data_IF_280405701585
#
_entry.id   IF_280405701585
#
_cell.length_a   1.000
_cell.length_b   1.000
_cell.length_c   1.000
_cell.angle_alpha   90.00
_cell.angle_beta   90.00
_cell.angle_gamma   90.00
#
_symmetry.space_group_name_H-M   'P 1'
#
loop_
_entity.id
_entity.type
_entity.pdbx_description
1 polymer ?
#
# COMPACT_ATOMS: atom_id res chain seq x y z
N UNK A 1 -12.58 26.40 -10.63
CA UNK A 1 -12.71 25.86 -12.06
C UNK A 1 -12.26 26.83 -12.91
N UNK A 2 -12.43 27.95 -12.68
CA UNK A 2 -12.11 29.28 -14.16
C UNK A 2 -10.51 29.03 -14.91
N UNK A 3 -9.76 28.34 -14.31
CA UNK A 3 -8.81 28.20 -15.27
C UNK A 3 -8.37 26.78 -16.34
N UNK A 4 -9.33 26.25 -15.47
CA UNK A 4 -9.91 24.90 -16.67
C UNK A 4 -10.81 24.90 -17.83
N UNK A 5 -11.97 25.90 -17.71
CA UNK A 5 -12.67 26.69 -18.71
C UNK A 5 -12.30 27.04 -20.00
N UNK A 6 -12.58 26.67 -20.89
CA UNK A 6 -12.38 27.29 -22.15
C UNK A 6 -13.21 28.00 -22.99
N UNK A 7 -14.37 28.09 -22.68
CA UNK A 7 -15.40 28.79 -22.63
C UNK A 7 -17.13 28.35 -22.02
N UNK A 8 -17.79 29.24 -22.32
CA UNK A 8 -19.28 28.62 -21.95
C UNK A 8 -20.03 29.17 -22.86
N UNK A 9 -21.08 28.31 -23.47
CA UNK A 9 -21.70 28.28 -24.32
C UNK A 9 -23.38 28.14 -23.79
N UNK A 10 -24.63 28.72 -24.24
CA UNK A 10 -25.66 28.10 -23.13
C UNK A 10 -25.35 28.09 -22.02
N UNK A 11 -24.69 28.62 -21.32
CA UNK A 11 -24.51 28.26 -19.60
C UNK A 11 -24.17 26.87 -19.36
N UNK A 12 -23.58 26.33 -20.28
CA UNK A 12 -22.73 25.03 -20.66
C UNK A 12 -21.14 25.46 -20.53
N UNK A 13 -20.46 25.27 -19.29
CA UNK A 13 -19.13 25.76 -18.96
C UNK A 13 -18.43 24.33 -20.26
N UNK A 14 -17.60 24.32 -21.14
CA UNK A 14 -16.59 23.61 -22.09
C UNK A 14 -15.29 23.38 -21.39
N UNK A 15 -15.00 22.44 -21.00
CA UNK A 15 -13.60 21.94 -20.48
C UNK A 15 -12.49 22.01 -21.36
N UNK A 16 -11.50 23.02 -21.14
CA UNK A 16 -10.13 22.76 -21.97
C UNK A 16 -9.56 21.49 -21.74
N UNK A 17 -9.60 20.75 -23.17
CA UNK A 17 -9.23 19.26 -23.03
C UNK A 17 -7.41 19.08 -23.25
N UNK A 18 -6.75 20.36 -23.98
CA UNK A 18 -5.37 20.19 -23.93
C UNK A 18 -5.21 19.88 -22.02
N UNK A 19 -5.38 21.33 -21.56
CA UNK A 19 -5.40 21.09 -19.86
C UNK A 19 -5.43 19.72 -18.99
N UNK A 20 -6.79 19.25 -19.79
CA UNK A 20 -7.17 18.18 -19.29
C UNK A 20 -5.97 16.84 -19.39
N UNK A 21 -5.17 16.91 -20.75
CA UNK A 21 -4.56 15.86 -20.82
C UNK A 21 -3.39 15.85 -20.12
N UNK A 22 -2.51 17.17 -20.25
CA UNK A 22 -1.15 17.44 -19.32
C UNK A 22 -1.73 16.91 -17.70
N UNK A 23 -2.63 17.18 -17.34
CA UNK A 23 -3.18 17.00 -15.95
C UNK A 23 -3.55 15.37 -15.87
N UNK A 24 -3.51 14.91 -16.73
CA UNK A 24 -3.91 13.15 -16.94
C UNK A 24 -2.57 12.74 -16.94
N UNK A 25 -1.36 13.26 -17.50
CA UNK A 25 -0.29 12.82 -17.64
C UNK A 25 0.21 13.01 -16.29
N UNK A 26 0.19 14.13 -15.62
CA UNK A 26 0.75 14.85 -14.09
C UNK A 26 0.48 13.31 -13.32
N UNK A 27 -0.83 13.16 -13.16
CA UNK A 27 -1.26 12.50 -12.39
C UNK A 27 -1.21 10.78 -12.61
N UNK A 28 -0.78 10.03 -13.70
CA UNK A 28 -0.71 9.02 -14.34
C UNK A 28 1.36 8.87 -13.80
N UNK A 29 1.76 9.72 -13.93
CA UNK A 29 3.12 9.88 -13.71
C UNK A 29 3.02 9.08 -12.28
N UNK A 30 2.35 10.16 -11.29
CA UNK A 30 2.35 10.10 -10.18
C UNK A 30 1.96 9.07 -9.45
N UNK A 31 0.54 8.07 -9.98
CA UNK A 31 0.38 6.96 -9.68
C UNK A 31 0.94 5.78 -10.02
N UNK A 32 1.90 6.13 -11.29
CA UNK A 32 2.82 4.76 -11.76
C UNK A 32 4.04 4.95 -10.87
N UNK A 33 4.66 5.99 -10.14
CA UNK A 33 5.54 6.06 -9.06
C UNK A 33 4.95 5.23 -7.82
N UNK A 34 4.11 5.72 -7.67
CA UNK A 34 3.00 4.79 -5.80
C UNK A 34 3.25 3.48 -6.08
N UNK A 35 2.86 2.89 -7.39
CA UNK A 35 2.38 1.58 -7.82
C UNK A 35 3.67 0.22 -7.82
N UNK A 36 4.81 1.53 -8.85
CA UNK A 36 6.17 1.12 -8.36
C UNK A 36 6.62 0.53 -7.30
N UNK A 37 6.80 1.57 -6.16
CA UNK A 37 6.61 1.38 -4.76
C UNK A 37 5.85 0.10 -4.26
N UNK A 38 5.09 -0.46 -5.06
CA UNK A 38 4.34 -1.41 -4.30
C UNK A 38 2.96 -0.52 -3.35
N UNK A 39 2.98 0.29 -3.02
CA UNK A 39 1.78 0.68 -1.97
C UNK A 39 0.36 0.43 -2.82
N UNK A 40 -0.65 0.67 -1.94
CA UNK A 40 -1.67 0.29 -2.60
C UNK A 40 -2.51 1.65 -2.91
N UNK A 41 -3.42 1.94 -3.77
CA UNK A 41 -4.09 3.35 -4.31
C UNK A 41 -5.24 2.72 -3.91
N UNK A 42 -6.62 3.52 -3.22
CA UNK A 42 -7.71 3.24 -2.61
C UNK A 42 -8.33 4.34 -4.19
N UNK A 43 -9.74 3.14 -5.02
CA UNK A 43 -10.45 3.84 -5.69
C UNK A 43 -11.66 4.57 -4.91
N UNK A 44 -12.59 5.68 -4.95
CA UNK A 44 -13.59 5.68 -4.70
C UNK A 44 -14.13 6.61 -5.39
N UNK A 45 -15.12 5.74 -5.99
CA UNK A 45 -16.39 6.31 -6.98
C UNK A 45 -17.95 5.64 -6.06
N UNK A 46 -18.80 6.40 -5.63
CA UNK A 46 -20.18 6.02 -5.15
C UNK A 46 -21.36 6.33 -6.00
N UNK A 47 -20.57 7.45 -7.22
CA UNK A 47 -21.70 7.95 -8.98
C UNK A 47 -22.41 6.55 -9.22
N UNK A 48 -23.39 6.55 -9.42
CA UNK A 48 -23.70 5.45 -10.44
C UNK A 48 -23.36 5.25 -11.55
N UNK A 49 -22.90 6.02 -12.06
CA UNK A 49 -22.47 6.20 -13.67
C UNK A 49 -21.01 5.63 -13.47
N UNK A 50 -20.12 5.56 -12.07
CA UNK A 50 -18.74 4.77 -12.47
C UNK A 50 -18.65 4.05 -11.68
N UNK A 51 -19.70 3.46 -11.03
CA UNK A 51 -19.68 2.07 -9.85
C UNK A 51 -19.49 1.09 -11.03
N UNK A 52 -19.76 1.03 -11.79
CA UNK A 52 -19.42 -0.33 -12.56
C UNK A 52 -18.15 -0.39 -13.27
N UNK A 53 -17.88 0.79 -14.19
CA UNK A 53 -16.71 1.03 -15.17
C UNK A 53 -15.41 0.80 -13.86
N UNK A 54 -15.63 1.35 -12.54
CA UNK A 54 -14.43 1.51 -11.23
C UNK A 54 -14.45 0.32 -10.71
N UNK A 55 -15.03 -0.89 -10.79
CA UNK A 55 -15.00 -1.96 -10.43
C UNK A 55 -14.50 -3.03 -10.90
N UNK A 56 -14.97 -2.79 -12.34
CA UNK A 56 -14.52 -3.94 -13.54
C UNK A 56 -13.03 -3.84 -13.76
N UNK A 57 -12.64 -2.43 -13.83
CA UNK A 57 -11.14 -1.93 -14.33
C UNK A 57 -10.60 -2.11 -13.07
N UNK A 58 -10.69 -1.46 -12.00
CA UNK A 58 -9.57 -1.89 -10.79
C UNK A 58 -9.83 -3.19 -10.69
N UNK A 59 -10.94 -3.82 -10.43
CA UNK A 59 -10.93 -5.35 -10.02
C UNK A 59 -9.37 -6.00 -10.61
N UNK A 60 -9.04 -5.38 -12.28
CA UNK A 60 -7.73 -6.51 -13.08
C UNK A 60 -6.66 -6.10 -12.07
N UNK A 61 -6.23 -4.58 -11.72
CA UNK A 61 -5.07 -4.74 -10.83
C UNK A 61 -4.87 -5.19 -9.39
N UNK A 62 -5.75 -5.78 -9.05
CA UNK A 62 -5.76 -5.99 -7.68
C UNK A 62 -6.17 -4.83 -6.42
N UNK A 63 -6.25 -3.63 -7.04
CA UNK A 63 -6.65 -2.62 -6.08
C UNK A 63 -7.95 -2.85 -5.25
N UNK A 64 -7.74 -1.81 -4.23
CA UNK A 64 -9.01 -1.42 -3.34
C UNK A 64 -9.46 -0.57 -3.76
N UNK A 65 -11.34 -0.93 -3.95
CA UNK A 65 -11.82 0.44 -4.34
C UNK A 65 -13.43 0.25 -3.35
N UNK A 66 -14.04 1.26 -3.39
CA UNK A 66 -14.96 1.69 -2.61
C UNK A 66 -15.80 2.04 -3.82
N UNK A 67 -17.40 1.42 -3.66
CA UNK A 67 -18.98 1.87 -4.99
C UNK A 67 -19.56 2.17 -4.36
N UNK A 68 -20.02 1.62 -3.26
CA UNK A 68 -20.97 1.41 -2.62
C UNK A 68 -21.46 2.72 -1.89
N UNK A 69 -20.92 2.84 -0.65
CA UNK A 69 -21.09 3.83 0.28
C UNK A 69 -20.07 3.70 0.70
N UNK A 70 -19.54 5.65 0.78
CA UNK A 70 -17.84 5.66 2.00
C UNK A 70 -18.49 5.64 3.74
N UNK A 71 -18.17 4.38 4.61
CA UNK A 71 -18.22 4.63 5.53
C UNK A 71 -17.30 6.00 6.18
N UNK A 72 -17.52 7.19 6.65
CA UNK A 72 -17.23 8.04 7.36
C UNK A 72 -16.39 7.37 8.66
N UNK A 73 -15.04 7.52 8.54
CA UNK A 73 -13.65 7.10 9.34
C UNK A 73 -13.25 6.05 9.04
N UNK A 74 -13.52 5.66 7.54
CA UNK A 74 -12.37 4.63 6.87
C UNK A 74 -11.28 5.02 6.39
N UNK A 75 -10.28 6.48 6.88
CA UNK A 75 -9.29 6.37 7.04
C UNK A 75 -8.76 6.78 8.19
N UNK A 76 -9.60 7.64 8.46
CA UNK A 76 -9.49 8.42 10.36
C UNK A 76 -9.25 7.46 11.46
N UNK A 77 -10.55 6.25 11.19
CA UNK A 77 -10.73 5.32 12.14
C UNK A 77 -10.37 4.02 11.50
N UNK A 78 -9.34 3.36 10.91
CA UNK A 78 -9.11 2.43 9.98
C UNK A 78 -9.33 0.87 10.90
N UNK A 79 -8.65 1.42 12.46
CA UNK A 79 -9.02 0.65 13.00
C UNK A 79 -10.49 -0.14 13.12
N UNK A 80 -11.33 0.31 13.67
CA UNK A 80 -12.66 0.28 13.28
C UNK A 80 -13.04 -0.81 12.00
N UNK A 81 -13.16 0.12 10.91
CA UNK A 81 -13.06 -0.88 9.63
C UNK A 81 -12.22 -1.82 9.54
N UNK A 82 -11.14 -2.92 10.00
CA UNK A 82 -10.47 -3.65 10.37
C UNK A 82 -10.89 -4.71 11.07
N UNK A 83 -11.84 -3.93 12.26
CA UNK A 83 -12.78 -4.90 13.09
C UNK A 83 -13.88 -5.41 11.95
N UNK A 84 -14.83 -4.63 11.34
CA UNK A 84 -15.83 -4.66 10.98
C UNK A 84 -15.45 -5.87 9.72
N UNK A 85 -14.24 -5.65 9.23
CA UNK A 85 -13.32 -6.49 8.16
C UNK A 85 -13.05 -8.32 8.93
N UNK A 86 -12.44 -8.14 9.68
CA UNK A 86 -12.32 -9.50 10.87
C UNK A 86 -13.17 -9.73 10.81
N UNK A 87 -14.89 -9.37 11.34
CA UNK A 87 -15.89 -10.35 11.48
C UNK A 87 -17.08 -10.59 10.43
N UNK A 88 -16.50 -10.43 9.14
CA UNK A 88 -16.46 -10.90 8.17
C UNK A 88 -16.18 -12.40 7.65
N UNK A 89 -14.45 -12.00 8.10
CA UNK A 89 -13.63 -13.53 7.98
C UNK A 89 -14.60 -14.09 8.98
N UNK A 90 -14.85 -13.59 10.46
CA UNK A 90 -14.88 -14.79 11.27
C UNK A 90 -16.00 -15.24 11.21
N UNK A 91 -17.29 -14.85 10.53
CA UNK A 91 -18.35 -15.54 9.67
C UNK A 91 -18.34 -16.58 8.45
N UNK A 92 -17.27 -16.15 7.98
CA UNK A 92 -16.84 -17.07 7.11
C UNK A 92 -16.83 -18.83 7.65
N UNK A 93 -15.60 -18.48 8.68
CA UNK A 93 -14.81 -19.28 9.36
C UNK A 93 -16.07 -20.13 10.08
N UNK A 94 -17.00 -19.38 10.39
CA UNK A 94 -18.23 -20.24 11.38
C UNK A 94 -18.83 -21.04 10.43
N UNK A 95 -18.78 -20.48 8.90
CA UNK A 95 -19.41 -20.68 7.61
C UNK A 95 -18.82 -22.69 7.12
N UNK A 96 -17.72 -22.81 7.50
CA UNK A 96 -16.89 -23.96 7.12
C UNK A 96 -16.51 -24.51 8.61
N UNK A 97 -16.30 -23.96 9.36
CA UNK A 97 -16.36 -25.15 10.59
C UNK A 97 -17.34 -25.79 11.25
N UNK A 98 -18.79 -25.21 10.31
CA UNK A 98 -19.98 -26.38 10.83
C UNK A 98 -20.66 -25.84 11.93
N UNK A 99 -20.27 -24.55 12.80
CA UNK A 99 -20.67 -24.24 13.77
C UNK A 99 -22.35 -23.98 13.55
N UNK A 100 -22.67 -23.49 12.22
CA UNK A 100 -23.98 -22.79 11.63
C UNK A 100 -24.87 -24.08 11.95
N UNK A 101 -25.06 -25.48 12.39
CA UNK A 101 -25.44 -26.45 12.57
C UNK A 101 -25.87 -26.79 13.51
N UNK A 102 -25.49 -26.14 14.56
CA UNK A 102 -26.07 -25.74 16.02
C UNK A 102 -26.56 -24.31 16.30
N UNK A 103 -27.22 -23.86 14.80
CA UNK A 103 -27.23 -22.36 15.61
C UNK A 103 -29.09 -22.76 15.05
N UNK A 104 -29.88 -21.91 15.44
CA UNK A 104 -31.45 -21.45 15.08
C UNK A 104 -31.24 -21.19 13.45
N UNK A 105 -32.54 -21.60 12.79
CA UNK A 105 -32.31 -21.38 11.41
C UNK A 105 -32.60 -19.68 11.15
N UNK A 106 -33.00 -18.69 12.07
CA UNK A 106 -33.50 -17.48 11.93
C UNK A 106 -31.99 -16.51 12.46
N UNK A 107 -31.32 -17.13 13.58
CA UNK A 107 -29.90 -16.89 13.66
C UNK A 107 -29.19 -17.17 12.90
N UNK A 108 -29.01 -17.89 12.01
CA UNK A 108 -28.41 -18.69 10.91
C UNK A 108 -28.54 -17.30 9.74
N UNK A 109 -30.21 -16.91 9.71
CA UNK A 109 -30.42 -16.15 8.30
C UNK A 109 -29.85 -14.70 8.74
N UNK A 110 -29.97 -14.35 10.14
CA UNK A 110 -29.70 -13.31 10.81
C UNK A 110 -27.73 -12.86 10.35
N UNK A 111 -27.06 -13.51 10.64
CA UNK A 111 -25.46 -13.50 10.69
C UNK A 111 -25.47 -13.60 9.07
N UNK A 112 -25.76 -14.34 8.10
CA UNK A 112 -25.96 -14.41 6.72
C UNK A 112 -26.29 -12.90 6.12
N UNK A 113 -27.40 -12.73 6.55
CA UNK A 113 -27.34 -10.72 5.59
C UNK A 113 -26.87 -10.34 6.63
N UNK A 114 -25.96 -10.37 7.84
CA UNK A 114 -25.29 -8.62 7.74
C UNK A 114 -23.65 -9.16 6.91
N UNK A 115 -23.56 -10.47 7.28
CA UNK A 115 -22.23 -10.90 6.01
C UNK A 115 -22.46 -10.21 5.01
N UNK A 116 -23.49 -10.33 3.92
CA UNK A 116 -23.54 -10.06 2.60
C UNK A 116 -24.17 -8.47 2.78
N UNK A 117 -24.13 -7.72 3.88
CA UNK A 117 -24.13 -6.14 3.99
C UNK A 117 -22.63 -5.62 4.37
N UNK A 118 -22.04 -6.49 5.02
CA UNK A 118 -20.52 -5.78 5.24
C UNK A 118 -19.86 -6.40 3.82
N UNK A 119 -19.87 -7.23 2.98
CA UNK A 119 -19.18 -8.29 2.19
C UNK A 119 -19.86 -6.99 0.94
N UNK A 120 -20.81 -6.60 0.42
CA UNK A 120 -20.99 -5.58 -0.02
C UNK A 120 -20.59 -4.22 -0.05
N UNK A 121 -20.07 -3.69 1.23
CA UNK A 121 -19.87 -2.59 1.81
C UNK A 121 -18.07 -2.43 1.77
N UNK A 122 -17.45 -3.51 2.10
CA UNK A 122 -15.87 -3.67 2.63
C UNK A 122 -15.44 -5.05 2.08
N UNK A 123 -15.96 -5.61 1.11
CA UNK A 123 -14.99 -6.97 0.63
C UNK A 123 -14.23 -6.80 -0.83
N UNK A 124 -14.28 -5.10 -1.46
CA UNK A 124 -13.37 -4.86 -2.10
C UNK A 124 -12.23 -4.32 -1.51
N UNK A 125 -12.16 -4.28 0.39
CA UNK A 125 -10.91 -3.41 1.02
C UNK A 125 -9.94 -4.89 1.66
N UNK A 126 -11.15 -6.04 1.62
CA UNK A 126 -10.67 -6.87 2.60
C UNK A 126 -9.13 -7.09 2.48
N UNK A 127 -8.65 -7.13 1.87
CA UNK A 127 -6.98 -7.31 1.63
C UNK A 127 -6.35 -5.81 1.72
N UNK A 128 -7.15 -4.61 2.59
CA UNK A 128 -6.18 -3.63 2.54
C UNK A 128 -5.51 -3.95 4.22
N UNK A 129 -4.41 -3.83 4.24
CA UNK A 129 -3.80 -4.09 5.87
C UNK A 129 -3.52 -3.05 6.21
N UNK A 130 -3.18 -1.71 5.84
CA UNK A 130 -2.61 -0.25 5.80
C UNK A 130 -3.62 0.24 5.22
N UNK A 131 -2.99 1.49 5.77
CA UNK A 131 -3.59 2.99 4.93
C UNK A 131 -3.15 3.14 3.80
N UNK A 132 -4.04 3.12 2.67
CA UNK A 132 -3.56 3.31 1.46
C UNK A 132 -2.69 4.39 1.46
N UNK A 133 -1.65 4.09 0.01
CA UNK A 133 -0.71 5.37 -0.14
C UNK A 133 -0.84 6.52 -1.18
N UNK A 134 -2.30 6.91 -1.43
CA UNK A 134 -3.17 7.32 -2.24
C UNK A 134 -4.60 7.16 -2.42
N UNK A 135 -5.47 8.19 -2.70
CA UNK A 135 -6.51 8.07 -2.90
C UNK A 135 -7.13 8.17 -4.50
N UNK A 136 -7.35 7.66 -4.93
CA UNK A 136 -8.41 8.25 -6.46
C UNK A 136 -9.92 8.23 -6.46
N UNK A 137 -9.82 9.27 -6.05
CA UNK A 137 -11.67 10.08 -6.55
C UNK A 137 -12.11 10.55 -7.69
N UNK A 138 -13.79 9.79 -7.99
CA UNK A 138 -14.83 10.07 -9.22
C UNK A 138 -15.72 11.29 -8.17
N UNK A 139 -15.42 12.50 -8.67
CA UNK A 139 -16.46 13.50 -8.00
C UNK A 139 -16.20 13.95 -6.53
N UNK A 140 -15.68 14.67 -6.36
CA UNK A 140 -15.11 15.60 -4.59
C UNK A 140 -16.72 16.06 -4.42
N UNK A 141 -17.65 16.51 -5.10
CA UNK A 141 -18.21 17.21 -4.16
C UNK A 141 -19.16 16.10 -3.49
N UNK A 142 -19.42 15.02 -4.14
CA UNK A 142 -20.05 13.82 -3.80
C UNK A 142 -19.34 13.11 -2.35
N UNK A 143 -18.09 12.78 -2.88
CA UNK A 143 -16.83 12.22 -2.09
C UNK A 143 -16.22 13.20 -1.03
N UNK A 144 -17.23 14.37 -0.25
CA UNK A 144 -16.11 15.16 0.33
C UNK A 144 -15.93 14.76 1.60
N UNK A 145 -16.41 13.44 2.09
CA UNK A 145 -15.95 13.12 3.62
C UNK A 145 -14.61 12.56 3.37
N UNK A 146 -14.51 11.53 1.76
CA UNK A 146 -13.10 10.39 1.59
C UNK A 146 -11.98 11.45 1.38
N UNK A 147 -12.06 13.53 0.44
CA UNK A 147 -11.19 14.14 0.48
C UNK A 147 -10.74 14.52 1.94
N UNK A 148 -11.72 15.23 2.29
CA UNK A 148 -11.42 15.32 4.31
C UNK A 148 -10.79 14.40 5.03
N UNK A 149 -10.97 13.06 4.70
CA UNK A 149 -9.98 12.54 5.68
C UNK A 149 -8.92 12.33 5.11
N UNK A 150 -8.71 12.23 3.84
CA UNK A 150 -7.30 11.75 2.88
C UNK A 150 -6.21 12.90 3.41
N UNK A 151 -6.80 14.32 3.21
CA UNK A 151 -6.34 15.83 3.86
C UNK A 151 -5.57 16.00 5.29
N UNK A 152 -6.39 15.17 6.40
CA UNK A 152 -6.28 14.74 7.49
C UNK A 152 -5.09 13.65 7.76
N UNK A 153 -4.60 13.34 7.04
CA UNK A 153 -3.66 11.92 7.19
C UNK A 153 -2.47 12.45 6.31
N UNK A 154 -3.15 13.48 5.85
CA UNK A 154 -1.73 13.96 4.42
C UNK A 154 -1.89 12.89 3.27
N UNK A 155 -2.62 12.19 2.77
CA UNK A 155 -2.89 10.99 1.96
C UNK A 155 -2.84 11.87 0.30
N UNK A 156 -2.09 11.54 -0.46
CA UNK A 156 -1.97 12.36 -1.58
C UNK A 156 -3.40 11.73 -2.57
N UNK A 157 -4.23 12.89 -2.82
CA UNK A 157 -5.71 12.86 -3.44
C UNK A 157 -5.38 12.89 -5.03
N UNK A 158 -5.92 12.10 -5.92
CA UNK A 158 -6.51 12.54 -7.05
C UNK A 158 -7.51 12.54 -7.42
N UNK A 159 -8.32 13.28 -8.15
CA UNK A 159 -9.63 13.23 -8.81
C UNK A 159 -9.82 14.13 -9.83
N UNK A 160 -11.00 13.11 -10.56
CA UNK A 160 -11.87 13.98 -11.54
C UNK A 160 -12.13 14.61 -11.08
N UNK A 161 -12.13 16.39 -11.95
CA UNK A 161 -12.89 17.18 -10.96
C UNK A 161 -13.95 18.10 -12.09
N UNK A 162 -15.49 17.87 -11.80
CA UNK A 162 -16.12 18.83 -12.74
C UNK A 162 -16.08 20.34 -12.44
N UNK A 163 -16.78 20.86 -13.43
CA UNK A 163 -17.09 22.78 -13.02
C UNK A 163 -17.48 23.44 -12.28
N UNK A 164 -18.65 22.31 -10.98
CA UNK A 164 -18.96 22.76 -10.19
C UNK A 164 -18.53 22.36 -8.87
N UNK A 165 -16.96 21.66 -8.84
CA UNK A 165 -16.16 21.63 -7.76
C UNK A 165 -15.28 22.39 -7.53
N UNK A 166 -14.35 22.42 -6.54
CA UNK A 166 -12.67 23.14 -6.24
C UNK A 166 -11.75 22.12 -6.42
N UNK A 167 -11.22 22.31 -7.94
CA UNK A 167 -9.45 21.75 -7.80
C UNK A 167 -8.87 22.16 -6.80
N UNK A 168 -8.63 22.61 -6.03
CA UNK A 168 -7.74 23.17 -4.73
C UNK A 168 -7.90 22.47 -4.20
N UNK A 169 -9.03 21.77 -3.67
CA UNK A 169 -9.22 20.10 -2.49
C UNK A 169 -8.47 18.88 -2.58
N UNK A 170 -7.67 19.28 -3.73
CA UNK A 170 -7.35 17.89 -3.77
C UNK A 170 -5.65 17.75 -4.49
N UNK A 171 -4.79 16.98 -4.10
CA UNK A 171 -3.03 17.51 -5.02
C UNK A 171 -3.38 17.59 -6.89
N UNK A 172 -3.94 16.26 -7.19
CA UNK A 172 -4.25 15.58 -8.39
C UNK A 172 -4.95 16.01 -9.11
N UNK A 173 -5.60 17.32 -9.25
CA UNK A 173 -7.13 17.74 -10.46
C UNK A 173 -7.29 17.20 -11.60
N UNK A 174 -7.85 16.12 -12.19
CA UNK A 174 -7.79 16.14 -13.42
C UNK A 174 -9.66 17.02 -13.85
N UNK A 175 -9.23 18.06 -14.23
CA UNK A 175 -10.71 18.95 -14.81
C UNK A 175 -11.09 17.78 -16.22
N UNK A 176 -12.57 17.49 -15.77
CA UNK A 176 -13.07 16.56 -16.57
C UNK A 176 -14.81 16.20 -16.25
N UNK A 177 -15.56 16.03 -17.11
CA UNK A 177 -16.93 15.53 -16.97
C UNK A 177 -16.80 14.19 -15.78
N UNK A 178 -17.69 14.29 -15.25
CA UNK A 178 -18.16 13.59 -13.68
C UNK A 178 -19.46 12.80 -13.95
N UNK A 179 -19.87 12.85 -14.82
CA UNK A 179 -21.78 12.19 -15.21
C UNK A 179 -21.83 11.41 -16.37
N UNK A 180 -20.53 11.78 -17.19
CA UNK A 180 -20.62 10.76 -18.34
C UNK A 180 -19.41 9.08 -18.43
N UNK A 181 -20.37 8.65 -18.43
CA UNK A 181 -19.56 6.83 -17.89
C UNK A 181 -18.36 6.83 -19.16
N UNK A 182 -18.43 7.49 -20.06
CA UNK A 182 -17.68 7.33 -21.18
C UNK A 182 -16.73 8.49 -20.76
N UNK A 183 -16.63 9.52 -20.48
CA UNK A 183 -15.51 10.54 -19.85
C UNK A 183 -15.07 9.89 -18.56
N UNK A 184 -15.38 9.17 -17.72
CA UNK A 184 -14.69 8.37 -16.72
C UNK A 184 -14.44 6.92 -17.19
N UNK A 185 -14.81 6.33 -18.52
CA UNK A 185 -14.36 5.25 -18.21
C UNK A 185 -12.87 5.57 -18.94
N UNK A 186 -12.22 6.23 -20.12
CA UNK A 186 -11.28 6.79 -20.44
C UNK A 186 -10.52 6.91 -19.31
N UNK A 187 -10.99 7.95 -18.80
CA UNK A 187 -9.77 8.98 -17.43
C UNK A 187 -9.20 7.10 -16.57
N UNK A 188 -10.67 6.45 -16.06
CA UNK A 188 -9.90 6.00 -14.87
C UNK A 188 -9.23 4.18 -15.94
N UNK A 189 -9.18 4.23 -17.08
CA UNK A 189 -8.72 3.07 -18.04
C UNK A 189 -6.92 3.95 -18.13
N UNK A 190 -6.67 5.44 -18.21
CA UNK A 190 -5.55 5.30 -18.52
C UNK A 190 -4.86 5.48 -17.12
N UNK A 191 -5.33 5.70 -16.03
CA UNK A 191 -4.74 5.63 -14.75
C UNK A 191 -4.41 4.23 -14.10
N UNK A 192 -5.49 2.91 -15.07
CA UNK A 192 -5.29 1.58 -14.59
C UNK A 192 -4.22 1.20 -15.55
N UNK A 193 -4.29 1.87 -16.63
CA UNK A 193 -3.07 1.47 -17.39
C UNK A 193 -1.64 2.00 -16.97
N UNK A 194 -1.58 2.79 -16.46
CA UNK A 194 -0.55 3.46 -15.74
C UNK A 194 0.26 2.86 -14.40
N UNK A 195 -0.91 2.46 -13.51
CA UNK A 195 -0.54 1.88 -12.57
C UNK A 195 -0.49 0.76 -12.61
N UNK A 196 -0.86 -0.51 -14.01
CA UNK A 196 -0.20 -1.43 -14.50
C UNK A 196 1.06 -1.43 -14.50
N UNK A 197 1.65 -0.49 -15.55
CA UNK A 197 3.38 -0.37 -15.81
C UNK A 197 4.03 -0.08 -14.84
N UNK A 198 3.62 0.41 -13.68
CA UNK A 198 4.54 0.54 -12.68
C UNK A 198 4.70 -0.76 -12.11
N UNK A 199 3.26 -1.53 -11.65
CA UNK A 199 3.60 -3.01 -11.23
C UNK A 199 3.94 -3.93 -11.98
N UNK A 200 4.18 -4.14 -13.30
CA UNK A 200 5.24 -4.85 -14.47
C UNK A 200 6.83 -3.90 -13.63
N UNK A 201 7.00 -3.18 -13.95
CA UNK A 201 8.19 -2.31 -13.93
C UNK A 201 9.26 -3.02 -12.14
N UNK A 202 8.06 -2.73 -11.04
CA UNK A 202 8.16 -3.58 -10.04
C UNK A 202 8.98 -4.68 -9.71
N UNK A 203 7.81 -5.56 -10.55
CA UNK A 203 8.18 -7.05 -11.14
C UNK A 203 9.39 -6.81 -11.82
N UNK A 204 9.87 -6.61 -12.65
CA UNK A 204 10.98 -6.80 -13.25
C UNK A 204 12.04 -6.53 -12.44
N UNK A 205 12.06 -5.09 -11.49
CA UNK A 205 12.89 -4.54 -10.60
C UNK A 205 13.36 -5.87 -8.96
N UNK A 206 11.99 -6.35 -9.04
CA UNK A 206 12.39 -7.49 -8.02
C UNK A 206 12.99 -9.20 -8.83
N UNK A 207 12.45 -9.03 -9.63
CA UNK A 207 13.14 -10.40 -10.38
C UNK A 207 14.57 -10.42 -10.54
N UNK A 208 14.90 -9.44 -11.54
CA UNK A 208 16.47 -8.76 -11.16
C UNK A 208 17.43 -8.61 -9.38
N UNK A 209 16.16 -8.07 -8.59
CA UNK A 209 16.67 -8.17 -7.34
C UNK A 209 17.67 -9.50 -7.07
N UNK A 210 16.02 -10.66 -6.63
CA UNK A 210 16.58 -12.27 -6.49
C UNK A 210 17.13 -12.70 -7.36
N UNK A 211 17.70 -12.27 -8.80
CA UNK A 211 18.52 -12.64 -9.67
C UNK A 211 20.11 -12.64 -8.99
N UNK A 212 20.13 -11.39 -9.25
CA UNK A 212 21.71 -10.82 -8.23
C UNK A 212 22.19 -11.29 -6.72
N UNK A 213 21.10 -11.37 -5.78
CA UNK A 213 21.24 -12.31 -5.25
C UNK A 213 21.21 -13.78 -5.17
N UNK A 214 20.88 -14.53 -5.91
CA UNK A 214 21.16 -15.60 -6.09
C UNK A 214 22.25 -15.95 -6.42
N UNK A 215 23.07 -14.75 -7.68
CA UNK A 215 24.53 -15.21 -7.89
C UNK A 215 25.52 -14.53 -6.77
N UNK A 216 25.33 -13.61 -6.29
CA UNK A 216 25.87 -13.24 -4.78
C UNK A 216 26.39 -14.47 -3.88
N UNK A 217 25.26 -15.00 -3.56
CA UNK A 217 25.30 -16.10 -2.92
C UNK A 217 26.14 -17.37 -3.47
N UNK A 218 25.70 -17.43 -4.84
CA UNK A 218 26.58 -18.52 -5.58
C UNK A 218 28.14 -18.09 -5.20
N UNK A 219 28.71 -17.09 -5.71
CA UNK A 219 29.89 -16.86 -5.78
C UNK A 219 30.34 -16.89 -4.16
N UNK A 220 29.29 -16.16 -3.00
CA UNK A 220 30.34 -16.64 -1.39
C UNK A 220 30.52 -18.13 -1.79
N UNK A 221 29.10 -19.11 -1.97
CA UNK A 221 29.37 -20.20 -1.76
C UNK A 221 30.74 -20.77 -2.36
N UNK A 222 30.80 -20.57 -3.55
CA UNK A 222 32.29 -20.74 -4.70
C UNK A 222 33.58 -20.36 -3.85
N UNK A 223 33.78 -19.04 -3.07
CA UNK A 223 34.14 -18.55 -2.36
C UNK A 223 34.72 -19.17 -0.92
N UNK A 224 33.90 -19.74 -0.37
CA UNK A 224 34.11 -20.60 0.18
C UNK A 224 34.83 -21.69 0.56
N UNK A 225 33.87 -22.42 -0.70
CA UNK A 225 35.02 -23.78 -1.32
C UNK A 225 36.13 -23.62 -1.85
N UNK A 226 36.48 -22.57 -2.20
CA UNK A 226 38.15 -22.54 -2.86
C UNK A 226 38.54 -22.15 -1.72
N UNK A 227 38.46 -21.54 -0.61
CA UNK A 227 38.91 -20.76 0.91
C UNK A 227 38.80 -22.41 1.45
N UNK A 228 37.99 -23.26 1.95
CA UNK A 228 37.89 -24.50 2.44
C UNK A 228 39.43 -25.43 1.75
N UNK A 229 39.36 -25.93 0.34
CA UNK A 229 39.87 -26.70 -0.44
C UNK A 229 41.45 -26.21 -0.11
N UNK A 230 41.93 -24.60 -0.06
CA UNK A 230 43.29 -24.22 0.18
C UNK A 230 43.67 -24.65 1.19
N UNK A 231 42.68 -24.27 2.75
CA UNK A 231 42.93 -24.58 3.70
C UNK A 231 43.17 -26.53 3.66
N UNK A 232 42.42 -27.44 3.15
CA UNK A 232 42.46 -28.58 3.45
C UNK A 232 44.19 -28.99 2.59
N UNK A 233 44.71 -28.50 1.05
CA UNK A 233 45.56 -28.39 0.68
C UNK A 233 47.29 -27.92 1.69
N UNK A 234 46.87 -27.33 1.81
CA UNK A 234 47.72 -26.45 3.13
C UNK A 234 48.21 -27.30 4.52
N UNK A 235 46.94 -28.06 4.63
CA UNK A 235 47.13 -29.02 6.11
C UNK A 235 48.13 -30.76 5.78
N UNK A 236 47.64 -30.79 4.25
CA UNK A 236 48.68 -32.18 4.02
C UNK A 236 49.99 -31.96 3.70
N UNK A 237 50.20 -30.59 3.99
CA UNK A 237 51.79 -29.98 3.63
C UNK A 237 52.48 -29.87 4.85
N UNK A 238 51.98 -29.70 6.30
CA UNK A 238 51.66 -29.26 7.65
C UNK A 238 52.55 -30.76 8.22
N UNK A 239 53.57 -30.63 9.56
CA UNK A 239 53.87 -31.54 10.10
C UNK A 239 52.63 -31.73 11.39
N UNK A 240 52.65 -32.84 12.13
CA UNK A 240 51.52 -33.30 12.85
C UNK A 240 51.29 -32.11 14.48
N UNK A 241 52.54 -31.07 14.21
CA UNK A 241 52.61 -30.57 15.52
C UNK A 241 52.20 -29.34 14.80
N UNK A 242 52.36 -29.04 13.86
CA UNK A 242 51.90 -27.63 13.40
C UNK A 242 50.47 -27.54 12.87
N UNK A 243 50.05 -28.68 12.64
CA UNK A 243 48.30 -28.83 12.30
C UNK A 243 47.80 -28.70 14.07
N UNK A 244 48.76 -28.88 15.36
CA UNK A 244 47.57 -29.15 16.47
C UNK A 244 48.05 -27.88 16.78
N UNK A 245 48.94 -26.80 16.32
CA UNK A 245 48.85 -25.35 16.89
C UNK A 245 48.39 -24.44 16.10
N UNK A 246 47.76 -24.95 14.78
CA UNK A 246 46.71 -24.24 13.88
C UNK A 246 45.43 -24.01 13.97
N UNK A 247 45.17 -25.88 14.60
CA UNK A 247 43.55 -26.08 15.09
C UNK A 247 43.68 -25.16 16.55
N UNK A 248 44.72 -25.11 16.81
CA UNK A 248 44.50 -24.41 18.68
C UNK A 248 44.46 -22.64 18.38
N UNK A 249 44.90 -22.06 17.02
CA UNK A 249 44.72 -20.99 17.32
C UNK A 249 43.39 -20.81 16.24
N UNK A 250 42.76 -21.39 15.23
CA UNK A 250 41.48 -21.02 14.63
C UNK A 250 39.93 -21.27 16.04
N UNK A 251 40.49 -22.26 16.71
CA UNK A 251 39.65 -22.23 17.93
C UNK A 251 39.72 -21.00 19.18
N UNK A 252 40.50 -20.55 18.82
CA UNK A 252 40.86 -19.16 19.26
C UNK A 252 40.31 -17.95 19.02
N UNK A 253 40.20 -18.05 17.50
CA UNK A 253 39.52 -17.18 16.58
C UNK A 253 38.18 -17.10 16.11
N UNK A 254 37.64 -18.10 16.22
CA UNK A 254 36.21 -18.65 16.34
C UNK A 254 35.58 -17.96 17.71
N UNK A 255 36.56 -18.28 19.29
CA UNK A 255 35.82 -18.03 20.12
C UNK A 255 35.57 -16.39 20.57
N UNK A 256 36.63 -15.77 19.66
CA UNK A 256 36.97 -14.14 19.87
C UNK A 256 35.57 -13.69 18.73
N UNK A 257 34.83 -14.57 17.67
CA UNK A 257 34.01 -13.81 16.64
C UNK A 257 32.76 -14.09 17.49
N UNK A 258 32.44 -15.10 18.13
CA UNK A 258 31.58 -15.37 19.17
C UNK A 258 31.11 -14.34 20.26
N UNK A 259 32.08 -13.94 20.91
CA UNK A 259 32.38 -13.04 21.85
C UNK A 259 32.05 -11.65 21.22
N UNK A 260 32.17 -11.56 19.85
CA UNK A 260 32.08 -9.96 19.42
C UNK A 260 30.38 -9.88 18.91
N UNK A 261 30.27 -11.37 18.23
CA UNK A 261 28.96 -11.40 17.66
C UNK A 261 27.52 -10.68 18.80
N UNK A 262 28.09 -11.66 19.90
CA UNK A 262 26.51 -11.58 21.44
C UNK A 262 27.33 -10.79 21.84
N UNK A 263 27.99 -9.68 21.63
CA UNK A 263 28.09 -8.14 22.05
C UNK A 263 27.46 -7.10 21.26
N UNK A 264 27.39 -7.35 20.07
CA UNK A 264 26.56 -6.35 18.95
C UNK A 264 24.63 -7.16 19.24
N UNK A 265 24.18 -8.12 19.52
CA UNK A 265 23.09 -8.80 19.77
C UNK A 265 23.05 -8.27 21.08
N UNK A 266 23.51 -7.64 22.17
CA UNK A 266 22.64 -7.45 23.29
C UNK A 266 21.71 -5.81 23.17
N UNK A 267 20.46 -5.96 23.25
CA UNK A 267 20.13 -4.50 23.13
C UNK A 267 20.32 -3.37 23.85
N UNK A 268 20.58 -2.30 23.12
CA UNK A 268 21.21 -1.19 23.78
C UNK A 268 20.14 -0.40 24.27
N UNK A 269 20.50 -0.43 25.82
CA UNK A 269 19.25 -0.24 27.24
C UNK A 269 19.53 1.57 27.07
N UNK A 270 17.59 2.03 26.71
CA UNK A 270 17.60 3.44 27.00
C UNK A 270 18.46 4.14 28.02
N UNK A 271 18.71 5.50 27.48
CA UNK A 271 19.55 6.01 28.61
C UNK A 271 18.51 6.84 28.95
N UNK A 272 18.23 6.79 30.39
CA UNK A 272 17.05 8.06 30.89
C UNK A 272 17.18 8.95 30.52
N UNK A 273 16.05 9.28 30.30
CA UNK A 273 15.57 10.69 29.89
C UNK A 273 15.65 11.34 31.11
N UNK A 274 17.09 12.94 30.56
CA UNK A 274 17.41 14.03 31.94
C UNK A 274 15.93 14.88 32.18
N UNK A 275 14.72 14.80 33.15
CA UNK A 275 14.48 15.91 33.76
C UNK A 275 14.45 17.18 33.36
N UNK A 276 13.83 17.87 32.89
CA UNK A 276 13.72 19.03 32.74
C UNK A 276 13.48 19.97 34.20
N UNK A 277 14.07 21.00 34.60
CA UNK A 277 13.72 21.68 35.97
C UNK A 277 12.06 22.38 35.44
N UNK A 278 11.48 22.25 36.61
CA UNK A 278 10.21 22.99 36.57
C UNK A 278 10.65 24.67 36.73
N UNK A 279 10.26 25.80 35.85
CA UNK A 279 10.13 26.50 35.21
C UNK A 279 8.94 27.51 36.33
N UNK A 280 9.36 28.54 37.14
CA UNK A 280 8.23 29.20 38.07
C UNK A 280 7.07 30.07 36.98
N UNK A 281 5.96 30.07 37.36
CA UNK A 281 4.87 30.89 36.80
C UNK A 281 5.13 32.25 37.53
N UNK A 282 4.99 33.17 36.57
CA UNK A 282 4.83 34.48 37.68
C UNK A 282 3.16 34.97 37.76
N UNK A 283 3.04 35.09 38.71
CA UNK A 283 1.63 35.74 39.03
C UNK A 283 1.43 37.19 38.20
N UNK A 284 0.39 37.32 37.40
CA UNK A 284 -0.20 38.78 37.69
C UNK A 284 -1.65 38.59 36.60
#
# INVERSE_FOLDING_TARGET
>A
MAPYIFMERNGIHIIDLNKTLAKIDEAAAALKQIARSGKKILFVATKKQAQDTVKELVKQINMPYVTERWPGGMLTNFATIRKAVRKMGAIDKMATDGTFDNMSKRERLQIMRERAKLEKQLGSISDLNRLPAAIFVVDICKEHIAVREAKKLNIPTFAIVDTNANPLDVDFSIPANDDASKSIHIIVKLMVEAIQEGLAERKLDKDKAAEEEEEREQEAERERKRLQELEETDDEELTADELEEKKARLAKKAKLKEDTDEQEKAPREAKPAAKRPAGKRPRK
#
